data_IF_582150700289
#
_entry.id   IF_582150700289
#
_cell.length_a   1.000
_cell.length_b   1.000
_cell.length_c   1.000
_cell.angle_alpha   90.00
_cell.angle_beta   90.00
_cell.angle_gamma   90.00
#
_symmetry.space_group_name_H-M   'P 1'
#
loop_
_entity.id
_entity.type
_entity.pdbx_description
1 polymer ?
#
# COMPACT_ATOMS: atom_id res chain seq x y z
N UNK A 1 -8.84 -8.91 53.52
CA UNK A 1 -8.39 -7.56 53.43
C UNK A 1 -8.52 -7.22 52.29
N UNK A 2 -9.29 -6.30 51.90
CA UNK A 2 -8.94 -5.49 50.31
C UNK A 2 -7.90 -4.71 50.34
N UNK A 3 -7.08 -4.75 49.39
CA UNK A 3 -6.15 -3.42 49.16
C UNK A 3 -6.61 -2.27 48.79
N UNK A 4 -6.48 -1.17 49.64
CA UNK A 4 -6.97 -0.22 49.22
C UNK A 4 -6.56 0.49 47.34
N UNK A 5 -7.29 1.15 46.65
CA UNK A 5 -7.06 1.28 45.49
C UNK A 5 -5.87 2.48 45.29
N UNK A 6 -4.85 2.04 44.60
CA UNK A 6 -3.72 2.56 44.22
C UNK A 6 -4.20 4.10 43.66
N UNK A 7 -4.00 5.08 44.42
CA UNK A 7 -4.18 6.53 43.90
C UNK A 7 -3.45 6.45 42.85
N UNK A 8 -4.40 6.41 41.72
CA UNK A 8 -3.88 7.45 40.16
C UNK A 8 -2.79 7.97 39.98
N UNK A 9 -1.53 8.91 39.98
CA UNK A 9 -1.03 10.07 40.76
C UNK A 9 -1.89 11.05 39.54
N UNK A 10 -2.01 11.94 39.47
CA UNK A 10 -2.41 13.56 38.90
C UNK A 10 -0.90 13.83 38.60
N UNK A 11 -0.82 13.44 37.14
CA UNK A 11 0.20 14.21 36.41
C UNK A 11 -0.25 15.46 35.51
N UNK A 12 0.45 15.82 35.18
CA UNK A 12 0.26 16.88 34.29
C UNK A 12 0.86 16.86 32.79
N UNK A 13 0.19 17.00 31.64
CA UNK A 13 0.69 16.65 30.37
C UNK A 13 2.25 17.01 30.22
N UNK A 14 2.89 17.47 30.86
CA UNK A 14 4.22 17.61 31.07
C UNK A 14 5.04 16.34 31.47
N UNK A 15 4.64 16.34 32.69
CA UNK A 15 5.13 14.92 33.17
C UNK A 15 4.68 13.53 33.18
N UNK A 16 3.59 12.97 31.84
CA UNK A 16 3.35 11.81 30.87
C UNK A 16 4.24 12.19 30.32
N UNK A 17 4.51 13.00 29.61
CA UNK A 17 5.35 13.39 27.78
C UNK A 17 6.96 12.94 28.91
N UNK A 18 6.87 12.77 29.67
CA UNK A 18 8.50 12.55 30.55
C UNK A 18 8.48 11.24 30.98
N UNK A 19 7.06 10.58 31.25
CA UNK A 19 7.13 9.26 31.53
C UNK A 19 7.36 8.30 30.31
N UNK A 20 6.64 8.55 29.36
CA UNK A 20 6.26 7.93 28.06
C UNK A 20 7.36 8.87 27.10
N UNK A 21 8.32 9.05 26.33
CA UNK A 21 9.01 10.19 25.40
C UNK A 21 8.56 9.78 23.85
N UNK A 22 8.50 10.43 23.33
CA UNK A 22 8.29 10.00 22.15
C UNK A 22 9.25 9.34 21.15
N UNK A 23 8.99 7.71 20.67
CA UNK A 23 10.10 7.47 19.71
C UNK A 23 10.18 7.88 18.18
N UNK A 24 11.37 8.28 18.10
CA UNK A 24 11.43 8.16 16.88
C UNK A 24 12.58 8.18 16.16
N UNK A 25 13.01 6.85 15.90
CA UNK A 25 14.38 5.76 15.04
C UNK A 25 14.75 6.39 14.61
N UNK A 26 16.25 6.65 14.73
CA UNK A 26 17.35 6.84 14.12
C UNK A 26 17.70 8.48 14.56
N UNK A 27 17.25 9.40 15.58
CA UNK A 27 17.84 10.55 16.03
C UNK A 27 18.99 10.27 16.77
N UNK A 28 20.16 11.47 16.56
CA UNK A 28 21.21 11.48 17.23
C UNK A 28 21.18 11.02 18.94
N UNK A 29 20.41 11.06 19.69
CA UNK A 29 20.11 10.88 21.21
C UNK A 29 18.54 10.96 21.09
N UNK A 30 18.20 10.08 20.22
CA UNK A 30 17.13 9.08 20.31
C UNK A 30 16.84 7.79 21.10
N UNK A 31 15.92 7.27 21.93
CA UNK A 31 15.63 6.38 22.75
C UNK A 31 16.02 5.08 21.69
N UNK A 32 16.93 3.98 21.92
CA UNK A 32 16.52 2.31 21.52
C UNK A 32 15.13 2.12 21.73
N UNK A 33 14.83 0.98 20.76
CA UNK A 33 13.07 0.33 20.91
C UNK A 33 12.97 -0.20 22.44
N UNK A 34 13.81 -0.94 22.88
CA UNK A 34 14.30 -2.00 23.93
C UNK A 34 14.40 -0.94 25.19
N UNK A 35 14.73 0.55 25.11
CA UNK A 35 14.87 0.81 25.94
C UNK A 35 13.27 1.56 26.20
N UNK A 36 13.09 2.19 25.13
CA UNK A 36 11.58 2.96 25.08
C UNK A 36 10.62 2.09 25.55
N UNK A 37 10.45 1.03 25.06
CA UNK A 37 9.40 -0.48 25.21
C UNK A 37 9.70 -0.62 26.83
N UNK A 38 10.78 -0.52 27.74
CA UNK A 38 10.95 -0.66 29.16
C UNK A 38 10.29 0.57 29.89
N UNK A 39 10.68 2.10 29.36
CA UNK A 39 9.77 2.82 29.56
C UNK A 39 8.27 3.03 29.79
N UNK A 40 8.13 2.15 28.80
CA UNK A 40 6.07 1.90 28.65
C UNK A 40 5.85 1.17 29.35
N UNK A 41 6.27 0.03 29.52
CA UNK A 41 6.43 -1.10 30.21
C UNK A 41 6.03 -0.38 32.25
N UNK A 42 7.12 0.09 32.18
CA UNK A 42 7.44 1.30 33.68
C UNK A 42 6.18 1.98 33.72
N UNK A 43 5.44 2.15 32.77
CA UNK A 43 4.35 3.35 32.87
C UNK A 43 3.30 2.50 33.21
N UNK A 44 3.08 1.85 32.26
CA UNK A 44 1.59 0.80 32.01
C UNK A 44 1.22 0.15 33.46
N UNK A 45 3.50 -0.39 34.59
CA UNK A 45 3.12 -0.58 35.88
C UNK A 45 2.14 0.32 36.56
N UNK A 46 2.93 0.92 36.27
CA UNK A 46 2.75 2.87 37.22
C UNK A 46 1.10 3.06 36.78
N UNK A 47 0.92 3.11 35.90
CA UNK A 47 -0.87 3.48 35.98
C UNK A 47 -1.56 2.36 36.12
N UNK A 48 -1.49 1.06 36.39
CA UNK A 48 -2.17 0.01 36.02
C UNK A 48 -3.26 -0.31 34.31
N UNK A 49 -2.03 -0.35 33.84
CA UNK A 49 -3.00 0.23 32.17
C UNK A 49 -3.42 -1.20 31.55
N UNK A 50 -4.88 -1.67 31.46
CA UNK A 50 -4.82 -2.50 30.46
C UNK A 50 -4.04 -2.66 29.12
N UNK A 51 -4.64 -3.96 28.80
CA UNK A 51 -3.80 -3.89 27.07
C UNK A 51 -4.14 -3.10 26.39
N UNK A 52 -5.11 -2.84 25.88
CA UNK A 52 -5.98 -1.98 24.76
C UNK A 52 -5.33 -0.56 24.87
N UNK A 53 -5.00 0.09 26.26
CA UNK A 53 -4.99 1.33 26.96
C UNK A 53 -3.54 1.56 26.62
N UNK A 54 -2.69 0.45 26.77
CA UNK A 54 -1.02 0.17 26.73
C UNK A 54 -0.62 -0.14 24.85
N UNK A 55 -1.45 -0.59 24.20
CA UNK A 55 -1.38 -0.03 23.09
C UNK A 55 -1.73 1.43 22.68
N UNK A 56 -2.70 1.79 23.07
CA UNK A 56 -3.19 3.12 22.55
C UNK A 56 -1.99 4.09 22.91
N UNK A 57 -1.42 4.32 24.46
CA UNK A 57 -0.53 4.74 24.77
C UNK A 57 0.61 4.87 24.24
N UNK A 58 1.34 3.22 23.86
CA UNK A 58 2.35 3.31 23.03
C UNK A 58 2.52 4.12 21.63
N UNK A 59 1.51 3.70 20.23
CA UNK A 59 0.79 4.27 19.19
C UNK A 59 1.01 5.93 19.29
N UNK A 60 0.68 6.37 20.23
CA UNK A 60 0.85 8.26 20.24
C UNK A 60 1.79 8.91 20.55
N UNK A 61 2.81 7.77 20.79
CA UNK A 61 3.86 8.43 21.06
C UNK A 61 5.07 8.01 19.82
N UNK A 62 4.34 7.65 19.06
CA UNK A 62 5.29 7.06 17.39
C UNK A 62 5.29 8.17 16.29
N UNK A 63 6.49 8.38 16.39
CA UNK A 63 6.76 9.73 15.23
C UNK A 63 7.51 9.36 14.12
N UNK A 64 7.35 9.63 13.02
CA UNK A 64 8.39 9.59 12.00
C UNK A 64 8.56 8.35 11.20
N UNK A 65 9.37 8.03 11.22
CA UNK A 65 8.96 6.11 10.49
C UNK A 65 8.40 5.58 11.53
N UNK A 66 8.67 5.57 12.65
CA UNK A 66 7.85 4.36 12.98
C UNK A 66 6.11 4.57 13.01
N UNK A 67 6.00 5.84 13.16
CA UNK A 67 4.58 5.68 13.16
C UNK A 67 4.50 5.47 11.18
N UNK A 68 4.94 6.09 10.53
CA UNK A 68 4.56 5.37 9.07
C UNK A 68 4.45 3.20 8.69
N UNK A 69 5.31 3.67 9.79
CA UNK A 69 5.46 1.49 9.88
C UNK A 69 4.17 1.09 10.29
N UNK A 70 3.77 1.95 11.71
CA UNK A 70 2.69 1.23 12.57
C UNK A 70 1.50 1.45 11.32
N UNK A 71 0.94 2.73 10.77
CA UNK A 71 0.22 2.67 10.10
C UNK A 71 0.23 1.87 8.84
N UNK A 72 1.44 1.18 8.53
CA UNK A 72 1.18 -0.07 7.19
C UNK A 72 1.04 -1.38 7.88
N UNK A 73 0.85 -1.33 9.23
CA UNK A 73 0.88 -2.79 9.88
C UNK A 73 -0.71 -2.68 10.83
N UNK A 74 -1.37 -2.08 11.02
CA UNK A 74 -2.31 -2.09 11.55
C UNK A 74 -3.17 -3.13 11.57
N UNK A 75 -3.49 -4.47 10.82
CA UNK A 75 -4.22 -5.14 10.14
C UNK A 75 -3.54 -6.84 11.63
N UNK A 76 -1.94 -6.75 11.38
CA UNK A 76 -1.25 -7.44 11.68
C UNK A 76 -1.23 -7.21 13.94
N UNK A 77 -1.31 -6.11 14.25
CA UNK A 77 -1.20 -5.95 15.67
C UNK A 77 -2.51 -5.45 16.32
N UNK A 78 -2.96 -6.85 16.77
CA UNK A 78 -4.11 -7.16 17.77
C UNK A 78 -3.82 -6.64 19.35
N UNK A 79 -2.77 -6.61 19.95
CA UNK A 79 -2.53 -6.59 21.03
C UNK A 79 -1.22 -5.95 21.67
N UNK A 80 -0.72 -5.35 22.78
CA UNK A 80 0.52 -5.10 23.06
C UNK A 80 1.32 -5.72 23.21
N UNK A 81 1.32 -6.92 23.31
CA UNK A 81 2.16 -7.81 23.16
C UNK A 81 2.44 -8.41 21.85
N UNK A 82 2.31 -8.25 20.95
CA UNK A 82 2.01 -8.14 19.37
C UNK A 82 2.91 -7.33 18.78
N UNK A 83 2.64 -5.80 19.21
CA UNK A 83 3.42 -4.80 19.23
C UNK A 83 4.65 -5.23 19.58
N UNK A 84 4.62 -5.12 21.10
CA UNK A 84 6.16 -4.97 21.34
C UNK A 84 6.88 -6.05 20.70
N UNK A 85 6.75 -7.28 20.73
CA UNK A 85 7.56 -8.06 19.10
C UNK A 85 8.18 -7.66 17.84
N UNK A 86 6.56 -6.60 17.12
CA UNK A 86 6.90 -6.02 16.14
C UNK A 86 7.73 -5.39 16.16
N UNK A 87 7.89 -4.76 16.80
CA UNK A 87 8.91 -3.19 16.98
C UNK A 87 10.26 -3.75 17.56
N UNK A 88 10.43 -4.70 18.48
CA UNK A 88 11.60 -4.97 18.47
C UNK A 88 12.16 -5.56 17.49
N UNK A 89 11.41 -6.67 16.35
CA UNK A 89 11.96 -7.10 15.55
C UNK A 89 12.44 -5.82 14.43
N UNK A 90 11.45 -5.39 14.55
CA UNK A 90 11.69 -4.06 12.76
C UNK A 90 12.69 -3.12 13.43
N UNK A 91 13.09 -2.82 14.78
CA UNK A 91 14.01 -1.87 14.87
C UNK A 91 15.44 -1.76 16.23
N UNK A 92 15.82 -3.06 15.43
CA UNK A 92 16.89 -3.59 16.44
C UNK A 92 18.09 -3.11 16.52
N UNK A 93 18.59 -2.87 17.76
CA UNK A 93 19.91 -2.63 18.15
C UNK A 93 21.23 -2.03 17.04
N UNK A 94 21.42 -2.94 16.36
CA UNK A 94 22.36 -3.46 15.49
C UNK A 94 22.78 -3.07 14.38
N UNK A 95 22.02 -2.36 13.61
CA UNK A 95 21.84 -2.09 12.04
C UNK A 95 21.76 -0.77 12.09
N UNK A 96 23.07 0.40 11.47
CA UNK A 96 22.79 1.90 11.25
C UNK A 96 21.89 1.92 10.49
N UNK A 97 20.88 3.55 10.75
CA UNK A 97 19.58 4.02 9.64
C UNK A 97 20.10 4.35 8.42
N UNK A 98 21.31 3.52 7.90
CA UNK A 98 21.69 4.07 6.81
C UNK A 98 21.42 2.39 5.74
N UNK A 99 21.74 1.56 6.88
CA UNK A 99 21.48 0.20 5.96
C UNK A 99 19.54 0.01 6.01
N UNK A 100 19.00 0.08 7.62
CA UNK A 100 17.65 -0.22 7.48
C UNK A 100 16.97 0.76 6.31
N UNK A 101 17.53 1.83 6.26
CA UNK A 101 16.95 2.83 4.94
C UNK A 101 17.32 2.42 4.09
N UNK A 102 18.10 1.72 3.58
CA UNK A 102 18.92 1.56 2.10
C UNK A 102 18.29 0.01 1.85
N UNK A 103 17.92 -0.82 2.65
CA UNK A 103 17.41 -2.43 2.72
C UNK A 103 15.78 -1.99 2.73
N UNK A 104 15.35 -1.07 3.01
CA UNK A 104 13.52 -0.83 2.83
C UNK A 104 13.85 -0.11 1.50
N UNK A 105 14.61 0.39 1.27
CA UNK A 105 14.33 1.39 0.10
C UNK A 105 15.25 0.02 -1.40
N UNK A 106 15.72 -0.61 -0.76
CA UNK A 106 16.38 -1.66 -1.76
C UNK A 106 15.35 -2.36 -1.87
N UNK A 107 14.20 -2.64 -1.14
CA UNK A 107 13.05 -3.32 -1.04
C UNK A 107 11.65 -2.87 -2.11
N UNK A 108 11.87 -1.40 -1.30
CA UNK A 108 10.94 -0.85 -2.24
C UNK A 108 11.59 -0.24 -3.94
N UNK A 109 12.35 -0.34 -3.87
CA UNK A 109 13.45 -0.28 -5.05
C UNK A 109 13.82 -1.46 -5.77
N UNK A 110 13.87 -2.65 -4.73
CA UNK A 110 13.51 -3.69 -6.13
C UNK A 110 12.02 -4.47 -6.59
N UNK A 111 10.86 -3.93 -6.24
CA UNK A 111 9.64 -4.26 -6.23
C UNK A 111 9.70 -3.04 -7.68
N UNK A 112 10.10 -2.10 -7.48
CA UNK A 112 10.68 -0.80 -8.48
C UNK A 112 11.24 -1.38 -9.54
N UNK A 113 12.47 -2.09 -9.04
CA UNK A 113 13.23 -2.46 -10.10
C UNK A 113 13.07 -3.69 -10.80
N UNK A 114 11.80 -4.17 -10.53
CA UNK A 114 11.07 -4.94 -11.09
C UNK A 114 10.52 -4.49 -12.09
N UNK A 115 9.67 -3.07 -12.40
CA UNK A 115 9.51 -2.75 -13.00
C UNK A 115 10.64 -1.61 -13.83
N UNK A 116 11.37 -2.06 -14.23
CA UNK A 116 12.69 -1.82 -15.09
C UNK A 116 12.66 -2.40 -16.50
N UNK A 117 12.04 -1.92 -17.17
CA UNK A 117 12.10 -2.08 -18.89
C UNK A 117 10.90 -2.09 -19.69
N UNK A 118 9.55 -1.21 -19.06
CA UNK A 118 8.37 -1.73 -19.90
C UNK A 118 7.70 -0.32 -20.14
N UNK A 119 8.24 0.10 -21.50
CA UNK A 119 7.53 0.89 -22.03
C UNK A 119 6.38 1.16 -22.55
N UNK A 120 5.42 1.93 -22.04
CA UNK A 120 4.44 2.15 -22.88
C UNK A 120 3.51 2.63 -23.73
N UNK A 121 3.05 2.67 -24.76
CA UNK A 121 2.55 3.54 -25.46
C UNK A 121 1.17 4.16 -25.31
N UNK A 122 0.76 5.08 -24.73
CA UNK A 122 -0.71 5.78 -24.23
C UNK A 122 -1.15 6.37 -25.13
N UNK A 123 -2.46 5.35 -25.78
CA UNK A 123 -3.20 6.24 -26.53
C UNK A 123 -4.84 7.14 -26.18
N UNK A 124 -4.86 8.28 -26.58
CA UNK A 124 -5.95 8.98 -25.57
C UNK A 124 -6.85 8.93 -26.93
N UNK A 125 -8.39 7.94 -27.09
CA UNK A 125 -9.25 7.74 -28.30
C UNK A 125 -9.98 9.21 -28.37
N UNK A 126 -10.47 10.11 -27.64
CA UNK A 126 -11.03 11.31 -27.92
C UNK A 126 -12.11 11.02 -28.03
N UNK A 127 -12.46 10.54 -29.26
CA UNK A 127 -13.51 10.15 -30.13
C UNK A 127 -14.34 8.73 -29.72
N UNK A 128 -15.59 8.45 -29.47
CA UNK A 128 -15.21 7.05 -29.51
C UNK A 128 -16.34 6.53 -30.83
N UNK A 129 -17.15 7.84 -31.42
CA UNK A 129 -17.75 7.22 -32.59
C UNK A 129 -17.94 8.71 -33.54
N UNK A 130 -16.85 8.45 -34.90
CA UNK A 130 -16.30 7.19 -35.41
C UNK A 130 -15.16 6.89 -34.59
N UNK A 131 -14.75 5.28 -34.42
CA UNK A 131 -13.70 5.47 -33.44
C UNK A 131 -12.21 5.43 -34.59
N UNK A 132 -11.35 5.89 -33.88
CA UNK A 132 -9.76 6.15 -34.80
C UNK A 132 -9.52 4.96 -34.43
N UNK A 133 -9.67 3.80 -35.51
CA UNK A 133 -9.27 2.55 -35.39
C UNK A 133 -7.65 2.45 -36.20
N UNK A 134 -7.28 3.56 -36.91
CA UNK A 134 -6.06 3.43 -37.54
C UNK A 134 -4.82 3.86 -36.44
N UNK A 135 -5.03 4.92 -35.90
CA UNK A 135 -3.62 4.93 -34.51
C UNK A 135 -3.61 3.87 -33.89
N UNK A 136 -4.84 2.99 -33.33
CA UNK A 136 -4.77 1.89 -32.32
C UNK A 136 -3.62 0.75 -33.39
N UNK A 137 -4.18 0.38 -34.74
CA UNK A 137 -3.85 -0.13 -35.23
C UNK A 137 -1.92 -0.42 -35.49
N UNK A 138 -1.94 1.02 -35.71
CA UNK A 138 -0.01 1.25 -36.12
C UNK A 138 0.68 1.27 -34.97
N UNK A 139 -0.15 1.33 -33.54
CA UNK A 139 0.77 1.55 -32.51
C UNK A 139 0.23 0.10 -32.18
N UNK A 140 -0.12 -1.13 -31.88
CA UNK A 140 -0.25 -2.39 -32.03
C UNK A 140 0.67 -3.23 -32.87
N UNK A 141 0.49 -2.72 -34.21
CA UNK A 141 2.16 -3.68 -35.05
C UNK A 141 3.49 -3.17 -34.34
N UNK A 142 3.75 -1.85 -34.13
CA UNK A 142 4.63 -2.03 -33.10
C UNK A 142 4.98 -2.55 -31.75
N UNK A 143 4.25 -2.64 -31.44
CA UNK A 143 4.34 -3.04 -29.87
C UNK A 143 3.96 -4.69 -29.64
N UNK A 144 2.99 -5.48 -30.82
CA UNK A 144 2.57 -6.47 -30.29
C UNK A 144 1.73 -6.98 -29.26
N UNK A 145 1.12 -5.80 -28.57
CA UNK A 145 0.36 -6.15 -26.80
C UNK A 145 -0.47 -4.62 -26.99
N UNK A 146 -1.75 -5.02 -26.43
CA UNK A 146 -2.45 -4.31 -26.42
C UNK A 146 -3.26 -4.72 -25.07
N UNK A 147 -3.74 -3.29 -24.33
CA UNK A 147 -4.42 -3.23 -23.16
C UNK A 147 -5.55 -1.92 -23.17
N UNK A 148 -6.86 -2.39 -23.25
CA UNK A 148 -7.93 -1.35 -23.26
C UNK A 148 -8.85 -0.97 -21.79
N UNK A 149 -8.25 0.37 -21.60
CA UNK A 149 -8.68 1.22 -19.91
C UNK A 149 -9.91 1.56 -20.13
N UNK A 150 -11.40 0.82 -19.81
CA UNK A 150 -12.48 1.94 -19.57
C UNK A 150 -13.24 2.22 -18.12
N UNK A 151 -14.15 2.93 -17.49
CA UNK A 151 -14.62 3.06 -16.40
C UNK A 151 -16.05 2.70 -16.65
N UNK A 152 -16.20 2.12 -17.74
CA UNK A 152 -17.77 1.73 -17.57
C UNK A 152 -18.01 -0.06 -17.51
N UNK A 153 -18.82 -0.37 -17.22
CA UNK A 153 -19.19 -2.12 -17.56
C UNK A 153 -18.47 -2.60 -18.17
N UNK A 154 -18.45 -4.07 -17.90
CA UNK A 154 -17.23 -5.19 -18.90
C UNK A 154 -17.99 -5.48 -20.01
N UNK A 155 -19.31 -5.47 -20.05
CA UNK A 155 -20.01 -6.16 -21.15
C UNK A 155 -20.66 -5.33 -22.32
N UNK A 156 -20.57 -5.30 -23.39
CA UNK A 156 -20.84 -4.36 -23.99
C UNK A 156 -20.20 -2.95 -24.10
N UNK A 157 -19.09 -2.91 -23.62
CA UNK A 157 -18.32 -2.18 -23.14
C UNK A 157 -17.03 -1.14 -24.48
N UNK A 158 -16.68 -0.24 -24.45
CA UNK A 158 -16.03 0.45 -25.73
C UNK A 158 -14.69 -0.72 -25.47
N UNK A 159 -14.02 -1.04 -24.63
CA UNK A 159 -13.05 -2.48 -24.96
C UNK A 159 -13.26 -3.38 -25.93
N UNK A 160 -14.71 -3.68 -25.90
CA UNK A 160 -15.29 -4.78 -26.45
C UNK A 160 -15.41 -4.63 -27.82
N UNK A 161 -16.18 -3.55 -28.53
CA UNK A 161 -15.56 -3.04 -29.94
C UNK A 161 -13.84 -2.74 -30.50
N UNK A 162 -13.40 -2.43 -29.53
CA UNK A 162 -11.76 -2.33 -29.61
C UNK A 162 -11.53 -3.90 -30.28
N UNK A 163 -11.77 -4.35 -29.30
CA UNK A 163 -11.21 -6.06 -29.40
C UNK A 163 -11.34 -6.66 -30.78
N UNK A 164 -12.64 -6.24 -30.82
CA UNK A 164 -13.41 -6.91 -32.33
C UNK A 164 -12.66 -6.45 -33.28
N UNK A 165 -12.58 -5.22 -33.64
CA UNK A 165 -12.17 -4.52 -34.74
C UNK A 165 -10.55 -4.72 -34.42
N UNK A 166 -9.96 -4.93 -33.70
CA UNK A 166 -8.90 -5.83 -33.80
C UNK A 166 -8.52 -7.22 -34.51
N UNK A 167 -9.63 -8.27 -33.73
CA UNK A 167 -9.46 -9.56 -33.91
C UNK A 167 -9.91 -9.55 -35.82
N UNK A 168 -10.91 -8.29 -35.84
CA UNK A 168 -11.22 -8.48 -37.72
C UNK A 168 -10.51 -7.88 -38.42
N UNK A 169 -9.30 -7.11 -38.26
CA UNK A 169 -8.21 -6.71 -39.07
C UNK A 169 -6.77 -7.68 -39.39
N UNK A 170 -5.88 -7.23 -40.16
CA UNK A 170 -4.59 -8.07 -40.70
C UNK A 170 -4.20 -7.29 -39.24
N UNK A 171 -3.81 -6.66 -38.47
CA UNK A 171 -3.38 -6.26 -36.86
C UNK A 171 -3.44 -7.28 -36.18
N UNK A 172 -4.40 -8.40 -36.13
CA UNK A 172 -4.19 -9.57 -35.51
C UNK A 172 -3.34 -10.54 -35.65
N UNK A 173 -2.64 -10.51 -36.98
CA UNK A 173 -1.40 -11.15 -37.10
C UNK A 173 -0.11 -11.08 -36.17
N UNK A 174 -0.23 -9.72 -35.70
CA UNK A 174 0.41 -8.59 -35.28
C UNK A 174 0.65 -8.94 -33.50
N UNK A 175 -0.64 -9.63 -33.48
CA UNK A 175 -0.49 -9.25 -31.89
C UNK A 175 0.35 -10.86 -31.28
N UNK A 176 1.36 -10.62 -30.26
CA UNK A 176 1.74 -11.96 -29.72
C UNK A 176 1.13 -12.09 -28.18
N UNK A 177 0.14 -11.76 -27.60
CA UNK A 177 -0.72 -11.57 -26.57
C UNK A 177 -1.85 -11.52 -26.59
N UNK A 178 -3.52 -12.29 -26.04
CA UNK A 178 -4.57 -11.73 -26.00
C UNK A 178 -4.83 -10.33 -25.70
N UNK A 179 -5.41 -9.73 -26.32
CA UNK A 179 -6.03 -8.14 -25.49
C UNK A 179 -6.61 -8.47 -24.51
N UNK A 180 -6.06 -7.60 -23.37
CA UNK A 180 -6.37 -7.71 -22.55
C UNK A 180 -7.57 -6.20 -21.76
N UNK A 181 -8.51 -6.44 -21.23
CA UNK A 181 -9.76 -5.47 -20.94
C UNK A 181 -9.99 -5.06 -19.72
N UNK A 182 -9.33 -3.67 -18.72
CA UNK A 182 -9.23 -3.43 -17.55
C UNK A 182 -10.40 -2.79 -17.93
N UNK A 183 -11.47 -2.84 -17.28
CA UNK A 183 -13.03 -2.16 -16.60
C UNK A 183 -13.97 -1.50 -15.35
N UNK A 184 -14.48 -1.22 -15.08
CA UNK A 184 -15.32 -0.99 -13.91
C UNK A 184 -15.79 -2.47 -13.78
N UNK A 185 -16.16 -2.98 -12.49
CA UNK A 185 -16.59 -4.06 -11.77
C UNK A 185 -18.02 -3.88 -12.52
N UNK A 186 -18.68 -5.09 -12.49
CA UNK A 186 -19.77 -5.22 -12.96
C UNK A 186 -20.95 -5.48 -11.95
N UNK A 187 -21.07 -3.92 -11.43
CA UNK A 187 -21.67 -3.58 -10.48
C UNK A 187 -22.25 -2.22 -10.63
N UNK A 188 -24.13 -2.10 -10.22
CA UNK A 188 -24.46 -0.36 -9.77
C UNK A 188 -23.50 0.16 -9.59
N UNK A 189 -22.78 1.71 -9.57
CA UNK A 189 -21.95 2.71 -8.77
C UNK A 189 -22.59 2.05 -7.24
N UNK A 190 -21.58 2.30 -6.45
CA UNK A 190 -21.89 2.20 -4.93
C UNK A 190 -21.49 3.38 -4.32
N UNK A 191 -22.63 3.88 -3.41
CA UNK A 191 -22.16 5.52 -3.07
C UNK A 191 -21.28 5.35 -1.93
N UNK A 192 -21.22 4.54 -0.97
CA UNK A 192 -19.92 4.25 -0.24
C UNK A 192 -17.96 4.23 -1.10
N UNK A 193 -17.94 5.69 -0.35
CA UNK A 193 -16.31 5.82 -1.13
C UNK A 193 -15.37 4.96 -1.35
N UNK A 194 -15.45 3.67 -0.06
CA UNK A 194 -14.26 2.25 -0.09
C UNK A 194 -15.20 1.49 -1.27
N UNK A 195 -16.10 1.42 -1.66
CA UNK A 195 -16.60 0.82 -2.67
C UNK A 195 -16.64 1.20 -3.88
N UNK A 196 -16.57 2.68 -4.15
CA UNK A 196 -16.62 3.44 -5.26
C UNK A 196 -15.42 3.25 -5.60
N UNK A 197 -14.66 3.70 -4.87
CA UNK A 197 -12.78 2.93 -5.30
C UNK A 197 -12.61 1.77 -5.63
N UNK A 198 -13.45 0.85 -4.92
CA UNK A 198 -13.27 -0.48 -5.88
C UNK A 198 -13.86 -0.81 -6.85
N UNK A 199 -14.73 -0.13 -7.11
CA UNK A 199 -15.81 -0.42 -8.72
C UNK A 199 -14.80 0.15 -9.40
N UNK A 200 -14.15 1.05 -9.26
CA UNK A 200 -13.50 2.12 -10.73
C UNK A 200 -12.27 1.16 -10.74
N UNK A 201 -11.66 0.98 -11.74
CA UNK A 201 -10.33 0.67 -12.79
C UNK A 201 -9.13 1.90 -11.46
N UNK A 202 -8.27 1.06 -11.14
CA UNK A 202 -7.36 1.59 -10.51
C UNK A 202 -6.09 1.48 -11.03
N UNK A 203 -4.75 1.99 -10.50
CA UNK A 203 -3.39 1.95 -11.12
C UNK A 203 -2.61 0.59 -10.83
N UNK A 204 -3.12 0.32 -9.98
CA UNK A 204 -2.71 -1.38 -9.75
C UNK A 204 -3.37 -2.39 -10.68
N UNK A 205 -4.44 -2.31 -11.50
CA UNK A 205 -5.03 -3.03 -11.88
C UNK A 205 -4.79 -2.70 -13.33
N UNK A 206 -3.98 -1.78 -13.86
CA UNK A 206 -3.98 -1.32 -15.02
C UNK A 206 -2.32 -1.90 -15.13
N UNK A 207 -1.56 -1.71 -14.07
CA UNK A 207 -0.07 -2.59 -13.92
C UNK A 207 -0.26 -4.20 -13.94
N UNK A 208 -1.29 -4.78 -13.45
CA UNK A 208 -1.32 -6.09 -13.06
C UNK A 208 -1.86 -6.71 -14.64
N UNK A 209 -2.23 -5.72 -15.32
CA UNK A 209 -2.99 -6.32 -16.71
C UNK A 209 -1.51 -6.33 -17.56
N UNK A 210 -1.10 -5.47 -17.29
CA UNK A 210 -0.01 -5.39 -18.71
C UNK A 210 0.96 -6.06 -18.47
N UNK A 211 1.45 -6.41 -16.78
CA UNK A 211 2.49 -7.77 -16.45
C UNK A 211 1.65 -9.22 -16.95
N UNK A 212 0.03 -9.31 -17.26
CA UNK A 212 -0.20 -10.82 -17.59
C UNK A 212 -0.17 -10.73 -18.69
N UNK A 213 -0.46 -9.27 -19.89
CA UNK A 213 0.01 -9.11 -21.13
C UNK A 213 0.84 -9.53 -21.43
N UNK A 214 2.31 -9.58 -20.89
CA UNK A 214 4.13 -9.13 -20.76
C UNK A 214 4.48 -10.81 -20.44
N UNK A 215 3.43 -11.51 -19.80
CA UNK A 215 3.73 -12.81 -19.39
C UNK A 215 4.66 -13.21 -17.83
N UNK A 216 4.23 -11.81 -16.87
CA UNK A 216 5.00 -11.77 -15.53
C UNK A 216 3.73 -12.60 -14.88
N UNK A 217 4.29 -13.47 -14.45
CA UNK A 217 3.09 -14.21 -13.33
C UNK A 217 2.68 -13.17 -12.38
N UNK A 218 1.41 -13.18 -12.37
CA UNK A 218 0.75 -12.47 -11.35
C UNK A 218 0.55 -13.30 -10.22
N UNK A 219 1.28 -12.91 -9.22
CA UNK A 219 1.35 -13.75 -7.67
C UNK A 219 0.38 -13.01 -6.75
#
# INVERSE_FOLDING_TARGET
MTTPPTQRPRLTAVEMEALIPAFEPGQKNGLLAEEWIRKVDDAIVLFDMDAKQSLVAAVFRLKGAAKDWYEGNQGNIRSYSDFKKEILLNFPEKLSVAQVHHELKSRKKKEDELQRGIECEVINLRTIRPLDVETIFQSVQKTHHMVTVEQGWPQCGVGSEICARVMESETFFHLDAPVWRVTGVDVPMPYAKSLEQAALPQVPDIVAAVRTVLGGKSK
#
